data_IF_246408392458
#
_entry.id   IF_246408392458
#
_cell.length_a   1.000
_cell.length_b   1.000
_cell.length_c   1.000
_cell.angle_alpha   90.00
_cell.angle_beta   90.00
_cell.angle_gamma   90.00
#
_symmetry.space_group_name_H-M   'P 1'
#
loop_
_entity.id
_entity.type
_entity.pdbx_description
1 polymer ?
#
# COMPACT_ATOMS: atom_id res chain seq x y z
N UNK A 1 3.17 18.21 11.96
CA UNK A 1 4.08 16.90 11.50
C UNK A 1 3.08 16.02 10.82
N UNK A 2 4.04 15.64 9.71
CA UNK A 2 3.49 15.11 8.66
C UNK A 2 3.72 13.48 9.18
N UNK A 3 2.61 12.95 9.30
CA UNK A 3 2.44 11.55 9.57
C UNK A 3 3.22 10.37 8.74
N UNK A 4 3.74 9.49 9.25
CA UNK A 4 4.17 8.35 8.63
C UNK A 4 3.89 7.11 8.77
N UNK A 5 2.95 6.63 7.19
CA UNK A 5 2.62 5.79 7.20
C UNK A 5 3.35 3.91 6.94
N UNK A 6 3.08 3.27 7.49
CA UNK A 6 3.94 2.39 6.91
C UNK A 6 3.02 1.47 6.16
N UNK A 7 3.54 1.10 5.24
CA UNK A 7 2.48 0.77 4.39
C UNK A 7 3.21 -1.09 3.82
N UNK A 8 2.00 -1.77 4.54
CA UNK A 8 2.54 -3.24 3.31
C UNK A 8 1.51 -3.35 2.32
N UNK A 9 2.05 -3.19 1.38
CA UNK A 9 1.88 -3.71 -0.43
C UNK A 9 1.46 -5.08 -0.70
N UNK A 10 0.50 -5.94 -0.70
CA UNK A 10 0.36 -7.24 -1.36
C UNK A 10 0.15 -7.08 -2.23
N UNK A 11 0.49 -7.94 -3.86
CA UNK A 11 0.01 -7.63 -4.54
C UNK A 11 -0.89 -9.33 -4.82
N UNK A 12 -2.05 -9.05 -5.57
CA UNK A 12 -2.86 -10.59 -5.39
C UNK A 12 -2.52 -11.23 -6.36
N UNK A 13 -2.05 -10.82 -7.64
CA UNK A 13 -1.26 -11.70 -8.21
C UNK A 13 0.03 -12.49 -8.35
N UNK A 14 0.17 -13.61 -7.92
CA UNK A 14 0.86 -14.96 -7.38
C UNK A 14 2.17 -14.57 -7.53
N UNK A 15 2.92 -13.79 -8.62
CA UNK A 15 4.00 -13.69 -8.47
C UNK A 15 5.58 -12.70 -8.15
N UNK A 16 4.73 -11.47 -7.35
CA UNK A 16 5.21 -11.08 -6.74
C UNK A 16 5.65 -10.87 -5.05
N UNK A 17 6.61 -10.90 -5.00
CA UNK A 17 6.96 -10.80 -3.42
C UNK A 17 6.49 -9.49 -2.57
N UNK A 18 5.53 -9.38 -2.36
CA UNK A 18 4.26 -7.89 -1.37
C UNK A 18 6.25 -7.11 -0.81
N UNK A 19 5.50 -5.77 -0.76
CA UNK A 19 6.58 -4.94 -0.77
C UNK A 19 6.07 -4.24 0.40
N UNK A 20 7.02 -3.62 1.04
CA UNK A 20 6.70 -2.73 2.60
C UNK A 20 7.53 -1.32 2.22
N UNK A 21 6.58 -0.27 1.73
CA UNK A 21 6.39 0.64 1.80
C UNK A 21 6.29 2.08 2.61
N UNK A 22 7.00 3.00 3.24
CA UNK A 22 6.72 3.81 3.91
C UNK A 22 5.94 5.30 2.92
N UNK A 23 5.08 5.65 3.18
CA UNK A 23 4.18 6.62 2.44
C UNK A 23 4.04 7.61 2.96
N UNK A 24 4.02 9.24 2.95
CA UNK A 24 3.55 9.97 3.39
C UNK A 24 1.73 10.16 3.66
N UNK A 25 1.49 9.61 2.80
CA UNK A 25 -0.58 9.76 2.97
C UNK A 25 -0.98 8.62 2.95
N UNK A 26 -1.90 8.12 3.62
CA UNK A 26 -3.23 7.03 3.57
C UNK A 26 -3.20 6.73 2.01
N UNK A 27 -3.03 5.68 1.90
CA UNK A 27 -3.26 4.87 0.21
C UNK A 27 -4.56 4.78 0.17
N UNK A 28 -5.86 5.15 -0.85
CA UNK A 28 -7.00 5.17 -0.88
C UNK A 28 -7.41 4.18 -1.37
N UNK A 29 -8.73 3.17 -1.96
CA UNK A 29 -9.19 2.74 -2.68
C UNK A 29 -9.09 3.44 -4.00
N UNK A 30 -8.52 2.69 -5.21
CA UNK A 30 -8.67 3.07 -6.71
C UNK A 30 -7.35 3.93 -7.31
N UNK A 31 -6.51 4.42 -5.78
CA UNK A 31 -5.04 5.24 -5.83
C UNK A 31 -3.88 4.45 -6.65
N UNK A 32 -3.11 5.02 -7.90
CA UNK A 32 -2.01 3.92 -8.44
C UNK A 32 -1.08 4.04 -7.87
N UNK A 33 -0.55 3.30 -7.77
CA UNK A 33 1.01 2.91 -6.80
C UNK A 33 2.16 2.35 -7.49
N UNK A 34 3.05 3.11 -8.22
CA UNK A 34 3.95 2.82 -9.16
C UNK A 34 5.10 1.90 -7.67
N UNK A 35 5.18 0.57 -8.36
CA UNK A 35 6.41 -0.30 -7.84
C UNK A 35 7.29 -0.45 -8.65
N UNK A 36 8.69 -0.41 -8.76
CA UNK A 36 9.92 -0.20 -9.52
C UNK A 36 9.24 0.34 -10.56
N UNK A 37 8.88 -0.29 -11.99
CA UNK A 37 8.47 0.00 -13.40
C UNK A 37 7.10 -0.71 -13.30
N UNK A 38 6.17 -1.16 -12.63
CA UNK A 38 5.41 -1.78 -12.84
C UNK A 38 3.98 -0.46 -12.07
N UNK A 39 3.42 -0.36 -12.70
CA UNK A 39 1.66 0.20 -12.17
C UNK A 39 0.46 -0.42 -11.44
N UNK A 40 0.37 -0.85 -10.27
CA UNK A 40 -0.37 -1.21 -9.67
C UNK A 40 -1.70 -0.51 -9.36
N UNK A 41 -2.77 -1.20 -9.23
CA UNK A 41 -4.41 -0.52 -8.49
C UNK A 41 -4.63 -0.87 -7.15
N UNK A 42 -4.77 0.39 -6.11
CA UNK A 42 -5.04 -0.21 -4.88
C UNK A 42 -6.90 -0.82 -4.82
N UNK A 43 -6.88 -1.93 -4.42
CA UNK A 43 -7.83 -2.71 -4.33
C UNK A 43 -8.71 -2.50 -2.99
N UNK A 44 -7.48 -2.54 -2.39
CA UNK A 44 -8.21 -2.51 -0.67
C UNK A 44 -7.23 -2.26 0.14
N UNK A 45 -7.60 -1.37 1.43
CA UNK A 45 -6.45 -0.51 2.36
C UNK A 45 -7.34 -1.32 4.24
N UNK A 46 -6.65 -2.03 4.51
CA UNK A 46 -7.19 -2.50 5.72
C UNK A 46 -6.26 -1.57 7.09
N UNK A 47 -6.46 -1.55 8.20
CA UNK A 47 -5.88 -0.77 9.01
C UNK A 47 -5.25 -2.45 9.61
N UNK A 48 -3.87 -2.97 9.54
CA UNK A 48 -3.41 -3.61 10.67
C UNK A 48 -3.55 -3.67 12.46
N UNK A 49 -3.00 -2.94 12.59
CA UNK A 49 -3.09 -2.54 13.95
C UNK A 49 -3.73 -1.07 14.30
N UNK A 50 -3.87 -0.58 15.11
CA UNK A 50 -4.69 0.71 16.38
C UNK A 50 -3.35 1.41 15.77
N UNK A 51 -3.29 2.48 15.23
CA UNK A 51 -2.38 3.42 14.96
C UNK A 51 -1.59 3.73 16.50
N UNK A 52 -0.34 3.89 16.38
CA UNK A 52 0.50 4.34 17.97
C UNK A 52 1.24 5.26 17.49
N UNK A 53 0.61 6.40 17.78
CA UNK A 53 1.17 7.89 17.55
C UNK A 53 1.00 8.49 16.00
N UNK A 54 2.23 8.49 15.35
CA UNK A 54 2.11 8.96 14.25
C UNK A 54 2.73 7.90 13.38
N UNK A 55 2.46 6.81 13.79
CA UNK A 55 2.65 5.61 13.00
C UNK A 55 1.38 4.48 12.62
N UNK A 56 0.84 4.24 11.30
CA UNK A 56 -0.02 3.96 10.84
C UNK A 56 0.50 2.71 10.37
N UNK A 57 -0.23 1.32 10.40
CA UNK A 57 0.17 0.46 10.27
C UNK A 57 -0.70 -0.20 8.60
N UNK A 58 -0.80 -0.20 7.79
CA UNK A 58 -1.80 -0.23 6.29
C UNK A 58 -1.43 -1.56 5.70
N UNK A 59 -2.45 -2.21 5.64
CA UNK A 59 -2.35 -3.53 4.37
C UNK A 59 -2.84 -3.52 3.02
N UNK A 60 -2.08 -3.14 2.13
CA UNK A 60 -2.62 -2.71 1.17
C UNK A 60 -2.59 -3.66 -0.18
N UNK A 61 -4.15 -4.19 -0.25
CA UNK A 61 -3.97 -4.93 -1.38
C UNK A 61 -3.85 -4.25 -2.80
N UNK A 62 -2.99 -4.58 -3.86
CA UNK A 62 -2.97 -4.35 -4.71
C UNK A 62 -3.02 -5.26 -6.22
N UNK A 63 -3.33 -4.68 -7.33
CA UNK A 63 -3.64 -5.34 -8.37
C UNK A 63 -2.78 -4.70 -9.45
N UNK A 64 -2.07 -5.41 -10.41
CA UNK A 64 -1.61 -5.04 -11.65
C UNK A 64 -2.52 -4.45 -12.70
N UNK A 65 -2.20 -2.69 -12.77
CA UNK A 65 -3.02 -2.27 -14.00
C UNK A 65 -2.20 -3.07 -14.95
N UNK A 66 -4.01 -4.04 -16.17
CA UNK A 66 -3.59 -3.29 -17.53
C UNK A 66 -3.59 -2.85 -17.97
N UNK A 67 -2.36 -3.38 -18.84
CA UNK A 67 -1.69 -1.68 -19.99
C UNK A 67 -3.51 -1.60 -21.21
#
# INVERSE_FOLDING_TARGET
MPANYKVSYVIKERDHPGTILNTDHRPLVGDRVVLGEQEFTVLEVIDLIPPHGDFHYLHVTLHRAEA
#
